data_IF_833860992233
#
_entry.id   IF_833860992233
#
_cell.length_a   1.000
_cell.length_b   1.000
_cell.length_c   1.000
_cell.angle_alpha   90.00
_cell.angle_beta   90.00
_cell.angle_gamma   90.00
#
_symmetry.space_group_name_H-M   'P 1'
#
loop_
_entity.id
_entity.type
_entity.pdbx_description
1 polymer ?
#
# COMPACT_ATOMS: atom_id res chain seq x y z
N UNK A 1 -6.17 -3.39 -18.40
CA UNK A 1 -6.11 -4.10 -16.70
C UNK A 1 -7.43 -2.94 -16.38
N UNK A 2 -8.11 -4.31 -15.55
CA UNK A 2 -9.18 -3.26 -14.99
C UNK A 2 -8.70 -2.42 -13.62
N UNK A 3 -9.58 -1.42 -13.78
CA UNK A 3 -9.68 0.05 -12.48
C UNK A 3 -10.64 -0.02 -12.36
N UNK A 4 -11.16 0.44 -10.87
CA UNK A 4 -11.64 0.88 -10.01
C UNK A 4 -11.84 2.31 -9.30
N UNK A 5 -12.67 3.15 -9.85
CA UNK A 5 -12.77 4.25 -9.20
C UNK A 5 -14.01 4.32 -8.04
N UNK A 6 -13.21 4.53 -6.86
CA UNK A 6 -14.03 4.22 -5.68
C UNK A 6 -14.93 6.03 -5.33
N UNK A 7 -14.23 6.97 -5.44
CA UNK A 7 -15.13 8.19 -5.98
C UNK A 7 -14.17 9.05 -6.55
N UNK A 8 -15.80 10.00 -6.96
CA UNK A 8 -15.31 10.38 -8.66
C UNK A 8 -16.11 12.27 -7.64
N UNK A 9 -15.16 13.31 -7.15
CA UNK A 9 -15.48 14.49 -7.10
C UNK A 9 -15.67 15.29 -7.81
N UNK A 10 -16.53 16.28 -8.45
CA UNK A 10 -16.27 17.40 -9.26
C UNK A 10 -16.74 18.50 -8.55
N UNK A 11 -15.74 19.67 -9.18
CA UNK A 11 -16.31 21.17 -8.69
C UNK A 11 -15.11 21.91 -9.80
N UNK A 12 -17.09 22.92 -10.07
CA UNK A 12 -16.23 24.00 -11.64
C UNK A 12 -15.31 24.64 -10.42
N UNK A 13 -14.49 25.62 -11.66
CA UNK A 13 -13.21 26.41 -11.34
C UNK A 13 -13.84 27.39 -12.06
N UNK A 14 -13.54 27.23 -13.44
CA UNK A 14 -13.99 28.33 -14.41
C UNK A 14 -15.15 27.68 -15.79
N UNK A 15 -15.41 28.63 -17.04
CA UNK A 15 -15.93 27.75 -17.41
C UNK A 15 -15.87 26.63 -18.37
N UNK A 16 -14.81 26.76 -18.84
CA UNK A 16 -13.18 25.51 -19.48
C UNK A 16 -12.68 24.41 -18.24
N UNK A 17 -12.53 24.85 -17.18
CA UNK A 17 -11.92 24.30 -15.87
C UNK A 17 -12.48 23.72 -14.96
N UNK A 18 -12.47 22.42 -14.03
CA UNK A 18 -12.98 21.57 -13.31
C UNK A 18 -11.77 21.29 -11.98
N UNK A 19 -12.18 21.25 -11.32
CA UNK A 19 -11.35 20.36 -10.17
C UNK A 19 -12.04 19.00 -9.60
N UNK A 20 -10.97 17.75 -10.24
CA UNK A 20 -11.28 16.64 -9.99
C UNK A 20 -10.91 15.78 -8.70
N UNK A 21 -11.57 15.28 -7.50
CA UNK A 21 -11.17 14.47 -6.56
C UNK A 21 -11.71 12.99 -6.66
N UNK A 22 -10.48 12.54 -6.63
CA UNK A 22 -10.42 11.24 -7.18
C UNK A 22 -9.80 10.29 -6.49
N UNK A 23 -10.46 9.50 -5.75
CA UNK A 23 -10.33 8.15 -4.68
C UNK A 23 -10.25 7.19 -6.26
N UNK A 24 -9.05 5.80 -6.11
CA UNK A 24 -8.94 5.09 -7.19
C UNK A 24 -8.00 4.20 -6.77
N UNK A 25 -8.06 2.83 -7.34
CA UNK A 25 -7.14 2.34 -7.58
C UNK A 25 -5.85 1.77 -8.13
N UNK A 26 -5.04 1.47 -7.73
CA UNK A 26 -3.51 0.80 -8.47
C UNK A 26 -4.01 0.76 -10.18
N UNK A 27 -2.84 1.78 -10.79
CA UNK A 27 -2.92 1.66 -12.66
C UNK A 27 -3.70 2.69 -12.89
N UNK A 28 -4.60 3.24 -12.11
CA UNK A 28 -5.84 4.21 -13.17
C UNK A 28 -4.78 5.37 -13.47
N UNK A 29 -4.75 5.62 -14.99
CA UNK A 29 -4.28 6.78 -15.49
C UNK A 29 -5.14 8.14 -15.50
N UNK A 30 -4.88 8.82 -14.18
CA UNK A 30 -5.77 10.40 -14.04
C UNK A 30 -5.95 10.99 -15.84
N UNK A 31 -4.92 11.06 -16.19
CA UNK A 31 -4.60 11.56 -17.91
C UNK A 31 -5.81 10.94 -18.31
N UNK A 32 -6.07 9.75 -18.68
CA UNK A 32 -6.90 8.92 -19.43
C UNK A 32 -8.05 9.19 -18.63
N UNK A 33 -8.72 9.11 -17.25
CA UNK A 33 -9.79 9.64 -16.68
C UNK A 33 -9.81 10.56 -17.60
N UNK A 34 -9.55 11.95 -17.26
CA UNK A 34 -9.64 13.43 -18.04
C UNK A 34 -10.21 13.12 -19.39
N UNK A 35 -9.44 12.53 -20.23
CA UNK A 35 -9.88 12.08 -21.68
C UNK A 35 -11.04 11.55 -21.96
N UNK A 36 -11.49 10.17 -21.09
CA UNK A 36 -12.70 9.94 -21.13
C UNK A 36 -14.04 10.52 -20.87
N UNK A 37 -13.80 11.22 -19.68
CA UNK A 37 -14.61 11.91 -19.35
C UNK A 37 -15.16 13.45 -20.73
N UNK A 38 -14.14 13.58 -21.04
CA UNK A 38 -14.35 15.08 -21.69
C UNK A 38 -15.08 14.21 -23.10
N UNK A 39 -14.46 13.11 -23.53
CA UNK A 39 -14.93 12.08 -25.10
C UNK A 39 -16.69 11.72 -24.57
N UNK A 40 -17.15 11.59 -23.13
CA UNK A 40 -18.07 11.26 -22.83
C UNK A 40 -19.38 12.23 -22.83
N UNK A 41 -18.47 13.38 -22.63
CA UNK A 41 -19.36 14.80 -22.93
C UNK A 41 -19.36 15.40 -23.77
N UNK A 42 -18.89 14.91 -24.89
CA UNK A 42 -18.52 15.71 -26.49
C UNK A 42 -18.08 16.59 -26.65
N UNK A 43 -16.79 16.73 -25.59
CA UNK A 43 -16.53 18.74 -25.38
C UNK A 43 -15.23 17.84 -25.76
N UNK A 44 -14.43 16.95 -24.94
CA UNK A 44 -13.09 16.71 -24.91
C UNK A 44 -12.49 16.72 -23.72
N UNK A 45 -11.51 16.52 -23.37
CA UNK A 45 -11.04 17.10 -22.03
C UNK A 45 -9.35 16.68 -21.86
N UNK A 46 -8.73 17.41 -21.10
CA UNK A 46 -7.36 16.93 -21.09
C UNK A 46 -6.70 17.33 -19.42
N UNK A 47 -5.64 17.04 -18.93
CA UNK A 47 -5.33 17.16 -17.57
C UNK A 47 -4.21 18.21 -17.53
N UNK A 48 -4.98 19.77 -16.84
CA UNK A 48 -3.81 20.57 -16.90
C UNK A 48 -2.59 20.42 -15.84
N UNK A 49 -3.63 19.97 -14.52
CA UNK A 49 -2.51 19.74 -13.70
C UNK A 49 -2.69 18.69 -12.63
N UNK A 50 -1.94 18.06 -11.90
CA UNK A 50 -2.14 16.53 -10.81
C UNK A 50 -1.12 17.10 -9.91
N UNK A 51 -2.15 16.77 -8.87
CA UNK A 51 -2.03 16.64 -7.50
C UNK A 51 -2.09 15.40 -6.02
N UNK A 52 -0.88 14.61 -5.98
CA UNK A 52 -0.95 13.25 -5.73
C UNK A 52 -1.56 13.47 -3.92
N UNK A 53 -2.55 13.54 -3.40
CA UNK A 53 -2.81 13.60 -1.47
C UNK A 53 -2.57 12.52 -0.98
N UNK A 54 -2.80 11.49 -1.52
CA UNK A 54 -2.56 10.41 -0.57
C UNK A 54 -1.90 8.89 -1.92
N UNK A 55 -1.09 8.43 -1.08
CA UNK A 55 -1.15 7.13 -1.29
C UNK A 55 -0.88 5.47 -0.72
N UNK A 56 -1.71 4.91 -0.74
CA UNK A 56 -2.09 3.96 0.35
C UNK A 56 -2.12 4.43 1.83
N UNK A 57 -1.39 4.44 3.28
CA UNK A 57 -1.57 5.15 3.95
C UNK A 57 -1.16 6.03 4.68
N UNK A 58 0.15 6.98 3.39
CA UNK A 58 0.57 7.98 3.02
C UNK A 58 -0.39 9.16 2.32
N UNK A 59 -0.20 10.28 3.62
CA UNK A 59 -0.89 11.74 3.47
C UNK A 59 -0.17 12.45 3.00
N UNK A 60 -0.30 13.67 1.85
CA UNK A 60 0.49 14.62 1.64
C UNK A 60 1.28 15.63 3.03
N UNK A 61 0.22 15.27 3.60
CA UNK A 61 -0.12 16.43 4.53
C UNK A 61 1.37 15.78 5.73
N UNK A 62 1.78 14.76 5.60
CA UNK A 62 2.76 13.95 6.36
C UNK A 62 4.34 14.22 5.48
N UNK A 63 4.10 14.97 4.27
CA UNK A 63 5.28 14.89 3.14
C UNK A 63 6.31 16.03 3.97
N UNK A 64 7.29 15.50 3.61
CA UNK A 64 8.33 16.82 3.60
C UNK A 64 9.41 17.50 2.03
N UNK A 65 9.15 18.60 2.00
CA UNK A 65 9.58 19.15 0.94
C UNK A 65 11.06 18.37 0.24
N UNK A 66 11.38 18.50 -0.75
CA UNK A 66 13.39 18.15 -1.14
C UNK A 66 13.94 19.76 -0.63
N UNK A 67 13.67 20.45 -0.29
CA UNK A 67 14.25 21.82 -0.13
C UNK A 67 14.26 21.66 1.54
N UNK A 68 13.35 21.39 2.28
CA UNK A 68 13.27 21.24 3.85
C UNK A 68 13.97 20.00 4.15
N UNK A 69 14.19 18.84 3.22
CA UNK A 69 15.53 17.90 3.37
C UNK A 69 16.85 18.31 3.00
N UNK A 70 16.68 19.18 2.60
CA UNK A 70 18.23 19.34 2.16
C UNK A 70 18.60 20.47 2.94
N UNK A 71 17.71 21.40 3.99
CA UNK A 71 18.17 21.92 4.90
C UNK A 71 18.37 21.60 6.36
N UNK A 72 17.79 20.19 6.43
CA UNK A 72 18.32 19.25 7.37
C UNK A 72 19.54 18.40 7.79
N UNK A 73 20.17 18.45 9.24
CA UNK A 73 21.13 17.45 9.12
C UNK A 73 20.83 16.16 8.99
N UNK A 74 22.07 15.20 9.25
CA UNK A 74 21.92 13.81 8.78
C UNK A 74 20.67 12.97 9.39
N UNK A 75 21.31 13.61 11.06
CA UNK A 75 20.42 13.13 11.91
C UNK A 75 19.11 13.82 12.58
N UNK A 76 18.73 14.72 11.87
CA UNK A 76 17.36 15.29 11.78
C UNK A 76 16.50 14.43 10.39
N UNK A 77 17.57 14.17 9.26
CA UNK A 77 16.80 12.98 8.31
C UNK A 77 16.26 11.80 8.82
N UNK A 78 17.09 11.38 8.89
CA UNK A 78 16.93 9.80 9.99
C UNK A 78 16.04 10.25 10.67
N UNK A 79 15.58 10.97 11.67
CA UNK A 79 14.34 10.86 12.08
C UNK A 79 12.90 10.77 11.61
N UNK A 80 13.18 11.19 10.54
CA UNK A 80 11.99 11.09 9.51
C UNK A 80 11.84 9.95 8.23
N UNK A 81 12.70 8.83 8.86
CA UNK A 81 13.00 8.01 8.43
C UNK A 81 11.52 7.00 8.70
N UNK A 82 10.56 6.29 7.82
CA UNK A 82 9.61 6.00 8.15
C UNK A 82 9.77 4.01 7.99
N UNK A 83 9.89 3.29 8.92
CA UNK A 83 10.13 1.99 9.34
C UNK A 83 9.40 1.27 8.51
N UNK A 84 9.84 0.25 7.33
CA UNK A 84 9.00 -0.99 6.77
C UNK A 84 7.94 -1.76 7.92
N UNK A 85 8.20 -1.69 8.95
CA UNK A 85 7.26 -2.22 10.03
C UNK A 85 5.89 -1.02 10.07
N UNK A 86 6.19 -0.11 10.43
CA UNK A 86 5.01 1.07 10.53
C UNK A 86 4.60 1.32 8.57
N UNK A 87 5.53 1.31 7.95
CA UNK A 87 4.86 1.19 6.44
C UNK A 87 4.09 0.73 6.27
N UNK A 88 4.00 -0.67 6.93
CA UNK A 88 2.85 -1.79 6.86
C UNK A 88 1.97 -2.12 7.88
N UNK A 89 1.88 -1.22 8.36
CA UNK A 89 1.03 -1.12 9.39
C UNK A 89 -0.57 -1.70 9.41
N UNK A 90 -0.91 -1.37 7.89
CA UNK A 90 -1.92 -1.87 7.54
C UNK A 90 -2.09 -3.48 7.30
N UNK A 91 -1.36 -4.26 7.34
CA UNK A 91 -0.99 -5.42 7.20
C UNK A 91 -1.61 -6.19 8.86
N UNK A 92 -2.30 -7.45 8.67
CA UNK A 92 -2.39 -7.78 9.86
C UNK A 92 -1.05 -8.31 10.43
N UNK A 93 -0.62 -8.51 11.93
CA UNK A 93 0.06 -9.05 12.87
C UNK A 93 0.23 -10.48 13.18
N UNK A 94 0.70 -11.39 12.55
CA UNK A 94 1.11 -12.91 13.30
C UNK A 94 2.39 -12.83 14.31
N UNK A 95 2.13 -13.18 15.18
CA UNK A 95 3.47 -12.98 16.10
C UNK A 95 3.67 -14.73 16.01
N UNK A 96 4.66 -15.17 15.42
CA UNK A 96 5.02 -17.10 15.95
C UNK A 96 5.74 -17.37 16.77
N UNK A 97 5.06 -18.35 17.57
CA UNK A 97 5.63 -19.55 18.47
C UNK A 97 6.99 -19.56 18.22
N UNK A 98 8.19 -19.23 18.61
CA UNK A 98 9.86 -19.67 18.62
C UNK A 98 9.67 -20.73 17.65
N UNK A 99 9.38 -21.91 17.59
CA UNK A 99 9.66 -22.93 16.89
C UNK A 99 9.08 -22.56 15.80
N UNK A 100 8.21 -22.10 15.16
CA UNK A 100 7.64 -21.76 14.09
C UNK A 100 8.51 -20.35 13.28
N UNK A 101 8.62 -19.44 13.75
CA UNK A 101 9.52 -18.27 13.90
C UNK A 101 10.78 -18.52 13.13
N UNK A 102 11.96 -19.80 14.06
CA UNK A 102 13.03 -20.62 13.08
C UNK A 102 12.69 -21.07 11.62
N UNK A 103 11.77 -21.58 11.70
CA UNK A 103 11.34 -21.97 10.10
C UNK A 103 11.15 -20.73 9.02
N UNK A 104 10.11 -19.76 9.81
CA UNK A 104 9.91 -19.06 8.87
C UNK A 104 11.34 -18.36 8.84
N UNK A 105 12.03 -18.28 9.02
CA UNK A 105 13.41 -17.06 8.52
C UNK A 105 14.40 -18.47 7.92
N UNK A 106 14.37 -19.69 8.08
CA UNK A 106 14.13 -20.44 6.88
C UNK A 106 13.75 -20.46 5.72
N UNK A 107 12.56 -19.55 5.75
CA UNK A 107 12.18 -19.75 4.27
C UNK A 107 10.77 -20.39 4.07
N UNK A 108 10.52 -21.28 5.16
CA UNK A 108 9.53 -22.53 5.34
C UNK A 108 7.67 -21.89 5.47
N UNK A 109 7.49 -23.04 4.94
CA UNK A 109 5.50 -22.58 5.35
C UNK A 109 5.49 -22.86 6.00
N UNK A 110 4.49 -21.88 7.23
CA UNK A 110 3.71 -22.57 8.43
C UNK A 110 2.56 -22.65 8.23
N UNK A 111 2.23 -23.63 8.58
CA UNK A 111 0.76 -24.14 8.08
C UNK A 111 -0.41 -23.18 9.42
N UNK A 112 -1.30 -22.52 8.89
CA UNK A 112 -2.43 -21.89 9.66
C UNK A 112 -2.61 -22.64 10.93
N UNK A 113 -3.04 -24.21 10.71
CA UNK A 113 -3.42 -25.07 11.74
C UNK A 113 -2.75 -25.19 12.53
N UNK A 114 -1.21 -24.73 12.80
CA UNK A 114 -0.50 -25.36 13.99
C UNK A 114 -0.22 -23.54 14.37
N UNK A 115 -0.67 -22.53 14.02
CA UNK A 115 -0.29 -21.33 14.67
C UNK A 115 -1.88 -20.72 14.87
N UNK A 116 -3.06 -21.61 14.98
CA UNK A 116 -3.88 -20.69 15.09
C UNK A 116 -5.13 -19.95 14.26
N UNK A 117 -4.31 -19.88 13.02
CA UNK A 117 -4.80 -18.64 12.56
C UNK A 117 -5.78 -19.10 11.32
N UNK A 118 -6.75 -18.64 10.40
CA UNK A 118 -7.63 -19.06 9.60
C UNK A 118 -7.59 -18.01 8.25
N UNK A 119 -7.23 -17.86 7.67
CA UNK A 119 -6.84 -16.59 6.79
C UNK A 119 -7.59 -16.59 5.43
N UNK A 120 -7.83 -16.01 4.86
CA UNK A 120 -8.41 -16.47 3.00
C UNK A 120 -6.87 -16.40 2.22
N UNK A 121 -6.70 -17.20 1.03
CA UNK A 121 -5.40 -17.12 0.63
C UNK A 121 -5.05 -15.95 0.10
N UNK A 122 -4.15 -15.56 -0.87
CA UNK A 122 -3.90 -14.40 -0.97
C UNK A 122 -3.31 -13.19 0.08
N UNK A 123 -3.84 -13.35 1.50
CA UNK A 123 -4.12 -12.29 2.30
C UNK A 123 -2.78 -12.26 2.68
N UNK A 124 -1.95 -11.13 2.57
CA UNK A 124 -0.91 -10.07 3.21
C UNK A 124 -0.83 -10.63 4.94
N UNK A 125 0.57 -10.87 5.32
CA UNK A 125 0.70 -10.47 6.79
C UNK A 125 1.89 -10.10 7.10
N UNK A 126 2.22 -9.63 8.37
CA UNK A 126 3.23 -9.24 8.73
C UNK A 126 3.85 -10.07 9.63
N UNK A 127 5.03 -11.07 9.47
CA UNK A 127 5.75 -11.91 10.51
C UNK A 127 6.38 -11.58 11.72
N UNK A 128 6.12 -12.06 12.98
CA UNK A 128 7.16 -11.70 14.29
C UNK A 128 7.51 -12.73 14.96
N UNK A 129 8.78 -12.70 15.36
CA UNK A 129 9.64 -13.66 16.29
C UNK A 129 9.84 -12.76 17.67
N UNK A 130 8.92 -13.37 18.24
CA UNK A 130 8.18 -12.35 20.02
C UNK A 130 7.47 -10.82 19.32
N UNK A 131 8.78 -10.06 19.24
CA UNK A 131 8.36 -8.56 19.17
C UNK A 131 8.87 -8.06 18.04
N UNK A 132 9.79 -8.65 17.25
CA UNK A 132 10.29 -8.40 16.35
C UNK A 132 10.08 -8.92 15.14
N UNK A 133 9.49 -7.51 14.27
CA UNK A 133 9.08 -7.88 13.24
C UNK A 133 10.19 -7.94 12.06
N UNK A 134 9.90 -9.52 11.17
CA UNK A 134 10.81 -9.68 10.50
C UNK A 134 11.00 -10.17 9.13
N UNK A 135 9.85 -10.39 8.50
CA UNK A 135 9.44 -10.71 7.61
C UNK A 135 7.84 -10.45 7.16
N UNK A 136 7.53 -9.98 5.39
CA UNK A 136 6.26 -10.63 4.74
C UNK A 136 5.97 -12.19 5.15
N UNK A 137 4.73 -12.54 4.70
CA UNK A 137 4.28 -13.28 4.50
C UNK A 137 2.91 -13.42 3.57
N UNK A 138 2.49 -14.15 3.01
CA UNK A 138 1.44 -14.71 1.66
C UNK A 138 0.94 -16.06 2.50
N UNK A 139 -0.46 -15.91 2.67
CA UNK A 139 -1.10 -16.98 2.75
C UNK A 139 -1.27 -17.78 1.71
N UNK A 140 -1.12 -19.09 1.29
CA UNK A 140 -0.80 -19.57 0.15
C UNK A 140 -1.56 -21.12 0.36
N UNK A 141 -1.94 -21.68 -0.81
CA UNK A 141 -2.39 -22.95 -0.72
C UNK A 141 -1.21 -24.16 -0.86
N UNK A 142 -1.29 -25.20 0.26
CA UNK A 142 -0.32 -25.78 -0.16
C UNK A 142 -0.86 -27.77 0.05
N UNK A 143 -1.41 -28.04 -1.08
CA UNK A 143 -2.23 -29.34 -1.48
C UNK A 143 -3.53 -28.88 -0.59
N UNK A 144 -4.00 -29.83 -0.04
CA UNK A 144 -5.18 -29.35 1.05
C UNK A 144 -5.60 -28.42 1.95
N UNK A 145 -4.47 -27.03 2.17
CA UNK A 145 -4.03 -26.71 3.55
C UNK A 145 -3.25 -25.58 3.16
N UNK A 146 -4.07 -25.00 3.96
CA UNK A 146 -3.69 -22.92 3.87
C UNK A 146 -1.77 -22.66 4.68
N UNK A 147 -0.99 -22.54 4.46
CA UNK A 147 -0.07 -21.67 5.13
C UNK A 147 0.17 -20.94 5.21
N UNK A 148 1.08 -19.68 5.76
CA UNK A 148 1.34 -18.08 5.51
C UNK A 148 2.93 -19.14 5.11
N UNK A 149 3.18 -18.52 3.95
CA UNK A 149 4.98 -18.32 3.56
C UNK A 149 5.52 -17.05 3.70
N UNK A 150 6.31 -16.99 4.16
CA UNK A 150 7.22 -16.03 3.67
C UNK A 150 7.91 -15.51 2.71
N UNK A 151 7.93 -14.44 2.32
CA UNK A 151 7.56 -13.78 0.88
C UNK A 151 9.17 -13.04 0.75
N UNK A 152 9.15 -12.05 1.85
CA UNK A 152 10.22 -10.96 1.85
C UNK A 152 11.06 -10.88 3.71
N UNK A 153 11.83 -11.05 3.53
CA UNK A 153 12.53 -11.03 5.53
C UNK A 153 13.32 -9.45 5.09
N UNK A 154 13.75 -8.90 6.37
CA UNK A 154 14.41 -7.66 6.58
C UNK A 154 15.11 -7.77 7.77
#
# INVERSE_FOLDING_TARGET
CEIEIYSLGVKKRSDREYNLSVSCSKGTYIRTLCHDIGKALGCGGCMSSLRRTKNGAFSIDGAVSIEKLEALSESERAKLLITVEAALSYLQKIALPPFFARLAHNGCEIYQSKIGTSLPEGTMVRLYDGDSFFALGEVRRFGDKTAVKPIKSF
#
